data_IF_728124009508
#
_entry.id   IF_728124009508
#
_cell.length_a   1.000
_cell.length_b   1.000
_cell.length_c   1.000
_cell.angle_alpha   90.00
_cell.angle_beta   90.00
_cell.angle_gamma   90.00
#
_symmetry.space_group_name_H-M   'P 1'
#
loop_
_entity.id
_entity.type
_entity.pdbx_description
1 polymer ?
#
# COMPACT_ATOMS: atom_id res chain seq x y z
N UNK A 1 9.33 2.52 -7.94
CA UNK A 1 8.34 1.81 -6.89
C UNK A 1 9.62 1.85 -5.26
N UNK A 2 8.77 1.70 -4.26
CA UNK A 2 9.89 1.96 -2.79
C UNK A 2 8.86 1.16 -2.01
N UNK A 3 9.62 -0.16 -1.59
CA UNK A 3 9.70 -0.91 -0.12
C UNK A 3 10.38 -0.92 0.64
N UNK A 4 9.71 -0.71 2.16
CA UNK A 4 10.56 -1.10 3.28
C UNK A 4 9.79 -1.84 4.12
N UNK A 5 10.67 -2.52 5.07
CA UNK A 5 9.97 -3.26 6.12
C UNK A 5 9.15 -2.27 6.89
N UNK A 6 8.10 -2.72 7.37
CA UNK A 6 7.58 -2.40 8.77
C UNK A 6 6.90 -3.44 9.60
N UNK A 7 7.13 -2.59 11.03
CA UNK A 7 6.60 -3.20 11.84
C UNK A 7 5.30 -2.65 12.58
N UNK A 8 4.54 -2.95 11.31
CA UNK A 8 2.69 -3.12 11.57
C UNK A 8 1.89 -3.48 13.01
N UNK A 9 2.75 -4.53 13.42
CA UNK A 9 2.11 -5.54 14.63
C UNK A 9 2.29 -4.42 16.01
N UNK A 10 3.27 -3.17 15.75
CA UNK A 10 3.59 -3.10 17.06
C UNK A 10 2.78 -1.28 16.68
N UNK A 11 2.22 -1.18 18.23
CA UNK A 11 1.73 0.20 18.59
C UNK A 11 2.84 1.37 17.82
N UNK A 12 2.67 2.67 17.37
CA UNK A 12 3.72 3.94 17.22
C UNK A 12 4.92 3.79 16.72
N UNK A 13 4.73 1.70 15.53
CA UNK A 13 5.75 1.88 14.85
C UNK A 13 6.11 2.66 14.13
N UNK A 14 6.95 3.49 12.98
CA UNK A 14 6.89 4.21 11.83
C UNK A 14 7.70 3.61 11.14
N UNK A 15 7.68 3.82 9.83
CA UNK A 15 8.50 3.39 8.43
C UNK A 15 8.32 4.79 7.37
N UNK A 16 9.82 5.04 7.23
CA UNK A 16 9.45 6.54 6.53
C UNK A 16 10.48 6.00 4.96
N UNK A 17 9.99 6.95 3.94
CA UNK A 17 10.75 7.17 2.82
C UNK A 17 10.42 8.27 2.12
N UNK A 18 11.76 8.69 1.17
CA UNK A 18 11.81 9.54 -0.09
C UNK A 18 11.86 8.63 -1.11
N UNK A 19 10.88 9.41 -1.62
CA UNK A 19 11.07 8.91 -3.48
C UNK A 19 10.69 10.03 -4.11
N UNK A 20 10.85 9.83 -5.46
CA UNK A 20 10.37 10.73 -7.01
C UNK A 20 9.28 9.97 -7.33
N UNK A 21 8.33 10.46 -7.91
CA UNK A 21 7.42 10.54 -9.09
C UNK A 21 7.95 10.89 -10.28
N UNK A 22 7.92 10.15 -11.50
CA UNK A 22 8.35 10.80 -12.44
C UNK A 22 7.14 11.54 -12.95
N UNK A 23 7.27 12.03 -14.30
CA UNK A 23 5.82 11.66 -15.28
C UNK A 23 4.71 10.19 -15.60
N UNK A 24 4.14 10.81 -14.61
CA UNK A 24 2.98 10.16 -14.21
C UNK A 24 2.13 9.42 -15.24
N UNK A 25 2.17 10.10 -16.55
CA UNK A 25 1.38 9.94 -18.11
C UNK A 25 1.70 8.91 -18.56
N UNK A 26 0.54 7.94 -18.23
CA UNK A 26 0.94 6.83 -19.65
C UNK A 26 -0.28 6.68 -20.58
N UNK A 27 0.55 7.80 -21.77
CA UNK A 27 -0.96 7.84 -23.29
C UNK A 27 -1.48 9.08 -22.64
N UNK A 28 -2.62 8.83 -22.74
CA UNK A 28 -3.75 10.26 -22.32
C UNK A 28 -3.87 9.79 -20.82
N UNK A 29 -3.88 8.69 -20.25
CA UNK A 29 -4.28 8.43 -18.51
C UNK A 29 -3.21 8.97 -17.47
N UNK A 30 -3.04 9.81 -16.50
CA UNK A 30 -2.71 9.72 -15.63
C UNK A 30 -3.01 8.34 -14.38
N UNK A 31 -1.50 7.81 -14.03
CA UNK A 31 -1.20 6.85 -13.36
C UNK A 31 -1.32 6.98 -11.34
N UNK A 32 -2.42 6.64 -11.02
CA UNK A 32 -2.48 7.18 -9.43
C UNK A 32 -0.81 6.46 -9.04
N UNK A 33 -0.90 6.85 -7.91
CA UNK A 33 0.54 6.17 -6.72
C UNK A 33 -0.32 5.09 -5.99
N UNK A 34 -0.26 4.74 -5.84
CA UNK A 34 -1.00 3.08 -4.83
C UNK A 34 0.41 3.29 -3.56
N UNK A 35 -0.04 3.63 -2.26
CA UNK A 35 0.00 3.35 -1.45
C UNK A 35 -0.59 2.34 -0.15
N UNK A 36 0.82 1.70 0.63
CA UNK A 36 -0.17 0.59 1.36
C UNK A 36 1.17 -0.22 1.70
N UNK A 37 0.72 -1.53 2.13
CA UNK A 37 1.45 -2.76 2.52
C UNK A 37 1.67 -3.57 1.90
N UNK A 38 2.68 -4.45 2.09
CA UNK A 38 2.26 -6.37 1.28
C UNK A 38 2.93 -6.78 2.40
N UNK A 39 2.87 -8.22 2.60
CA UNK A 39 3.49 -9.16 2.97
C UNK A 39 3.69 -10.63 1.90
N UNK A 40 4.07 -11.31 2.10
CA UNK A 40 4.72 -12.64 1.03
C UNK A 40 5.05 -13.79 2.14
N UNK A 41 4.19 -14.78 1.82
CA UNK A 41 4.75 -16.41 2.23
C UNK A 41 4.94 -16.82 1.12
N UNK A 42 5.92 -17.91 1.45
CA UNK A 42 5.94 -19.06 1.11
C UNK A 42 5.06 -20.03 0.13
N UNK A 43 5.47 -20.25 -0.84
CA UNK A 43 4.54 -21.04 -1.64
C UNK A 43 4.75 -22.37 -1.47
N UNK A 44 4.33 -23.26 -0.21
CA UNK A 44 4.14 -24.28 -0.07
C UNK A 44 3.21 -25.67 0.78
N UNK A 45 2.92 -26.73 -0.17
CA UNK A 45 1.54 -27.15 0.24
C UNK A 45 2.41 -28.25 1.50
N UNK A 46 3.02 -28.39 2.01
CA UNK A 46 3.82 -28.74 3.63
C UNK A 46 3.85 -27.67 4.24
N UNK A 47 2.74 -27.55 4.89
CA UNK A 47 2.19 -26.72 6.25
C UNK A 47 2.89 -27.21 7.21
N UNK A 48 3.41 -26.28 8.30
CA UNK A 48 3.64 -26.83 9.32
C UNK A 48 2.39 -27.15 10.06
N UNK A 49 2.86 -28.12 11.18
CA UNK A 49 1.19 -28.45 12.02
C UNK A 49 0.25 -27.11 12.39
N UNK A 50 -0.12 -26.37 12.62
CA UNK A 50 -1.19 -25.83 12.90
C UNK A 50 -0.82 -24.06 11.93
N UNK A 51 0.14 -24.49 11.23
CA UNK A 51 0.10 -23.10 10.19
C UNK A 51 -0.82 -22.24 9.50
N UNK A 52 -1.26 -23.71 8.80
CA UNK A 52 -2.81 -23.41 7.87
C UNK A 52 -4.08 -22.52 8.28
N UNK A 53 -4.28 -22.99 10.11
CA UNK A 53 -5.02 -22.45 10.85
C UNK A 53 -4.66 -21.00 11.48
N UNK A 54 -3.50 -20.68 11.60
CA UNK A 54 -2.79 -19.13 11.79
C UNK A 54 -2.92 -18.59 10.94
N UNK A 55 -2.82 -18.71 9.81
CA UNK A 55 -2.69 -18.16 8.17
C UNK A 55 -4.18 -17.46 7.98
N UNK A 56 -5.54 -18.72 8.35
CA UNK A 56 -6.58 -18.21 7.67
C UNK A 56 -6.80 -17.12 9.24
N UNK A 57 -6.77 -17.37 10.26
CA UNK A 57 -6.74 -16.42 11.63
C UNK A 57 -6.00 -15.11 10.63
N UNK A 58 -5.13 -14.71 10.36
CA UNK A 58 -4.26 -13.57 10.55
C UNK A 58 -5.02 -12.70 9.14
N UNK A 59 -4.89 -13.69 7.91
CA UNK A 59 -6.21 -13.27 6.93
C UNK A 59 -7.53 -12.94 7.02
N UNK A 60 -8.24 -13.46 8.15
CA UNK A 60 -9.37 -13.33 8.38
C UNK A 60 -8.92 -11.77 9.27
N UNK A 61 -8.43 -11.54 10.60
CA UNK A 61 -8.79 -10.53 10.97
C UNK A 61 -7.90 -9.32 10.02
N UNK A 62 -7.04 -9.27 9.30
CA UNK A 62 -7.00 -8.32 8.00
C UNK A 62 -8.22 -8.38 7.44
N UNK A 63 -8.66 -8.88 7.37
CA UNK A 63 -10.50 -8.99 6.77
C UNK A 63 -11.32 -7.89 7.42
N UNK A 64 -11.27 -8.01 8.82
CA UNK A 64 -12.80 -7.78 9.29
C UNK A 64 -11.81 -6.86 10.73
N UNK A 65 -10.84 -6.88 11.07
CA UNK A 65 -11.22 -5.51 12.51
C UNK A 65 -9.83 -4.36 11.44
N UNK A 66 -10.44 -3.33 12.24
CA UNK A 66 -10.11 -1.70 11.72
C UNK A 66 -8.64 -1.97 12.06
N UNK A 67 -7.72 -1.63 10.93
CA UNK A 67 -6.38 -1.81 11.37
C UNK A 67 -5.81 0.27 10.74
N UNK A 68 -5.59 0.61 11.67
CA UNK A 68 -6.17 1.97 11.99
C UNK A 68 -4.72 2.76 11.72
N UNK A 69 -4.08 3.17 10.64
CA UNK A 69 -2.63 3.59 10.25
C UNK A 69 -2.35 4.53 9.51
N UNK A 70 -1.82 5.32 10.86
CA UNK A 70 -1.57 6.98 9.89
C UNK A 70 -0.86 7.21 8.51
N UNK A 71 -0.87 7.92 7.89
CA UNK A 71 -0.30 8.24 6.61
C UNK A 71 -0.26 9.87 6.93
N UNK A 72 1.48 9.99 6.44
CA UNK A 72 1.36 11.41 6.39
C UNK A 72 2.07 11.72 5.11
N UNK A 73 1.91 12.28 3.65
CA UNK A 73 3.08 12.79 2.73
C UNK A 73 2.97 14.16 2.26
N UNK A 74 3.71 14.43 2.19
CA UNK A 74 4.94 16.13 1.76
C UNK A 74 5.51 15.45 0.20
N UNK A 75 5.20 16.73 -0.33
CA UNK A 75 5.98 17.31 -1.50
C UNK A 75 7.14 18.32 -0.91
N UNK A 76 8.35 17.73 -1.59
CA UNK A 76 9.66 18.61 -1.33
C UNK A 76 10.08 19.46 -2.40
N UNK A 77 10.07 20.75 -1.68
CA UNK A 77 10.07 21.80 -3.06
C UNK A 77 10.71 22.53 -1.88
N UNK A 78 12.10 23.28 -2.65
CA UNK A 78 13.79 24.23 -2.06
C UNK A 78 13.97 23.50 -0.53
N UNK A 79 13.81 22.60 -0.33
CA UNK A 79 13.92 22.17 1.48
C UNK A 79 12.56 22.10 2.12
N UNK A 80 11.38 22.16 1.89
CA UNK A 80 10.21 22.59 2.37
C UNK A 80 9.56 21.13 2.51
N UNK A 81 8.43 20.93 3.41
CA UNK A 81 7.86 19.91 3.62
C UNK A 81 6.62 20.55 3.11
N UNK A 82 5.54 20.79 1.96
CA UNK A 82 4.51 20.76 1.83
C UNK A 82 3.68 19.68 2.11
N UNK A 83 2.10 19.68 2.43
CA UNK A 83 1.65 18.37 2.91
C UNK A 83 0.86 18.02 1.70
N UNK A 84 0.14 17.16 1.54
CA UNK A 84 -0.49 16.56 -0.07
C UNK A 84 -1.62 15.79 0.44
N UNK A 85 -2.64 16.10 -0.07
CA UNK A 85 -3.95 15.26 0.54
C UNK A 85 -3.96 14.03 -0.40
N UNK A 86 -4.01 13.30 0.53
CA UNK A 86 -4.02 11.36 -0.27
C UNK A 86 -5.40 11.17 -0.18
N UNK A 87 -5.68 10.28 -0.79
CA UNK A 87 -7.39 9.62 -1.48
C UNK A 87 -7.56 8.13 -1.17
N UNK A 88 -8.61 8.13 -0.52
CA UNK A 88 -9.44 6.95 -0.77
C UNK A 88 -10.26 6.22 -2.31
N UNK A 89 -9.98 5.09 -2.63
CA UNK A 89 -10.20 4.73 -3.93
C UNK A 89 -11.72 4.15 -3.35
N UNK A 90 -12.61 4.62 -4.36
CA UNK A 90 -14.12 3.62 -4.27
C UNK A 90 -14.58 3.22 -5.73
N UNK A 91 -15.40 2.49 -6.17
CA UNK A 91 -15.66 1.94 -6.95
C UNK A 91 -17.24 1.05 -7.24
N UNK A 92 -18.02 1.48 -7.87
CA UNK A 92 -19.15 0.65 -7.98
C UNK A 92 -19.22 -0.69 -8.88
N UNK A 93 -19.68 -1.80 -8.64
CA UNK A 93 -19.72 -2.93 -9.32
C UNK A 93 -20.28 -2.74 -11.28
N UNK A 94 -21.32 -1.69 -10.73
CA UNK A 94 -22.56 -1.94 -11.81
C UNK A 94 -23.41 -0.52 -11.67
N UNK A 95 -23.14 -0.15 -12.77
CA UNK A 95 -22.21 0.44 -14.00
C UNK A 95 -20.40 0.49 -12.86
N UNK A 96 -19.95 -0.30 -13.69
CA UNK A 96 -18.29 0.26 -13.05
C UNK A 96 -17.88 1.27 -13.37
N UNK A 97 -17.27 1.98 -12.28
CA UNK A 97 -17.05 3.45 -11.75
C UNK A 97 -15.96 3.63 -11.10
N UNK A 98 -14.85 3.71 -10.91
CA UNK A 98 -13.89 4.48 -9.69
C UNK A 98 -13.80 5.88 -9.38
N UNK A 99 -13.90 6.30 -8.22
CA UNK A 99 -13.48 7.18 -8.13
C UNK A 99 -12.36 7.81 -7.02
N UNK A 100 -11.60 8.98 -7.21
CA UNK A 100 -10.58 9.12 -5.70
C UNK A 100 -11.60 10.40 -4.70
N UNK A 101 -11.74 9.76 -3.35
CA UNK A 101 -12.15 11.05 -2.62
C UNK A 101 -11.44 11.09 -1.89
N UNK A 102 -10.88 12.62 -1.63
CA UNK A 102 -9.55 13.29 -0.63
C UNK A 102 -10.21 13.12 0.67
N UNK A 103 -8.93 12.54 1.62
CA UNK A 103 -9.29 12.89 2.80
C UNK A 103 -8.86 13.36 3.34
N UNK A 104 -9.27 13.86 4.05
CA UNK A 104 -9.11 15.17 5.30
C UNK A 104 -8.39 14.71 6.21
N UNK A 105 -8.38 13.40 6.63
CA UNK A 105 -8.14 12.67 8.21
C UNK A 105 -6.15 12.08 7.55
N UNK A 106 -5.60 12.30 8.57
CA UNK A 106 -4.31 11.49 8.26
C UNK A 106 -4.39 9.64 9.17
N UNK A 107 -5.87 9.27 8.90
CA UNK A 107 -5.86 8.01 9.53
C UNK A 107 -6.49 7.51 8.52
N UNK A 108 -5.65 6.43 7.90
CA UNK A 108 -6.43 5.24 6.98
C UNK A 108 -6.71 3.86 7.55
N UNK A 109 -7.51 3.15 7.52
CA UNK A 109 -8.21 2.23 7.85
C UNK A 109 -8.08 0.94 6.38
N UNK A 110 -7.70 -0.29 7.24
CA UNK A 110 -7.05 -1.19 6.16
C UNK A 110 -8.57 -1.87 5.46
N UNK A 111 -8.92 -1.79 4.41
CA UNK A 111 -10.06 -2.22 3.81
C UNK A 111 -10.32 -2.96 2.91
N UNK A 112 -9.56 -3.22 2.09
CA UNK A 112 -9.29 -4.06 0.97
C UNK A 112 -7.85 -5.30 0.38
N UNK A 113 -7.86 -5.98 0.10
CA UNK A 113 -6.72 -6.73 -0.87
C UNK A 113 -7.00 -5.86 -2.26
N UNK A 114 -5.76 -5.50 -2.28
CA UNK A 114 -5.70 -4.72 -3.90
C UNK A 114 -4.89 -4.97 -4.97
N UNK A 115 -4.98 -4.37 -5.83
CA UNK A 115 -3.92 -4.91 -7.03
C UNK A 115 -2.74 -4.10 -7.13
N UNK A 116 -1.72 -4.36 -6.58
CA UNK A 116 -0.24 -2.99 -7.00
C UNK A 116 0.11 -3.61 -8.50
N UNK A 117 1.16 -2.44 -9.30
CA UNK A 117 1.54 -2.61 -10.54
C UNK A 117 2.36 -4.07 -9.90
N UNK A 118 2.27 -5.46 -10.42
CA UNK A 118 3.31 -6.12 -10.44
C UNK A 118 4.51 -5.74 -11.39
N UNK A 119 4.16 -5.10 -12.04
CA UNK A 119 5.81 -5.04 -13.30
C UNK A 119 6.59 -4.59 -13.24
N UNK A 120 6.35 -3.62 -12.13
CA UNK A 120 7.02 -2.35 -11.43
C UNK A 120 7.97 -3.23 -10.23
N UNK A 121 7.29 -4.13 -9.64
CA UNK A 121 8.01 -4.87 -8.52
C UNK A 121 9.00 -5.89 -9.18
N UNK A 122 8.70 -6.69 -10.11
CA UNK A 122 9.44 -7.14 -10.99
C UNK A 122 10.54 -6.49 -11.23
N UNK A 123 10.71 -5.89 -12.24
CA UNK A 123 11.19 -4.97 -12.60
C UNK A 123 12.63 -4.56 -11.37
N UNK A 124 12.52 -4.47 -10.07
CA UNK A 124 13.11 -4.27 -9.13
C UNK A 124 13.57 -5.16 -8.33
N UNK A 125 13.06 -6.67 -8.90
CA UNK A 125 13.87 -7.57 -8.37
C UNK A 125 13.08 -7.87 -6.74
N UNK A 126 12.10 -7.36 -6.50
CA UNK A 126 11.20 -7.55 -5.23
C UNK A 126 10.20 -8.76 -5.36
N UNK A 127 9.83 -9.32 -6.88
CA UNK A 127 8.45 -9.95 -7.28
C UNK A 127 8.96 -11.01 -7.43
N UNK A 128 9.44 -12.15 -6.39
CA UNK A 128 9.32 -14.00 -6.78
C UNK A 128 8.15 -14.37 -6.73
N UNK A 129 7.02 -14.27 -7.81
CA UNK A 129 5.85 -15.27 -8.13
C UNK A 129 6.07 -16.76 -8.35
N UNK A 130 7.75 -17.21 -8.44
CA UNK A 130 7.42 -18.48 -8.33
C UNK A 130 7.30 -19.31 -7.28
N UNK A 131 8.18 -18.59 -5.79
CA UNK A 131 7.86 -19.19 -4.95
C UNK A 131 7.76 -18.67 -3.89
N UNK A 132 7.24 -17.10 -4.15
CA UNK A 132 6.21 -16.40 -3.35
C UNK A 132 4.55 -16.28 -3.55
N UNK A 133 4.38 -15.95 -2.67
CA UNK A 133 2.48 -15.13 -2.59
C UNK A 133 2.42 -14.06 -2.22
N UNK A 134 2.20 -12.85 -2.88
CA UNK A 134 2.34 -11.62 -2.00
C UNK A 134 0.56 -11.53 -2.18
N UNK A 135 0.59 -10.15 -1.04
CA UNK A 135 -0.65 -10.38 -0.39
C UNK A 135 -0.68 -8.94 -0.10
N UNK A 136 -0.81 -7.57 -1.29
CA UNK A 136 -1.36 -6.33 -1.52
C UNK A 136 -2.27 -5.82 -0.59
N UNK A 137 -2.08 -5.08 0.43
CA UNK A 137 -3.37 -4.39 0.58
C UNK A 137 -3.31 -2.55 0.55
N UNK A 138 -4.11 -1.63 0.13
CA UNK A 138 -4.27 -0.99 -0.13
C UNK A 138 -4.99 0.36 0.95
N UNK A 139 -4.18 1.06 1.42
CA UNK A 139 -4.57 2.06 2.46
C UNK A 139 -4.93 3.70 2.12
N UNK A 140 -4.04 4.22 0.51
CA UNK A 140 -4.49 5.44 0.07
C UNK A 140 -4.31 5.52 -1.38
N UNK A 141 -4.04 6.44 -1.88
CA UNK A 141 -3.73 7.11 -3.75
C UNK A 141 -3.12 8.71 -3.10
N UNK A 142 -2.18 8.72 -4.14
CA UNK A 142 -1.48 9.89 -4.90
C UNK A 142 -2.61 9.88 -5.98
N UNK A 143 -3.34 11.03 -5.80
CA UNK A 143 -4.32 11.73 -7.27
C UNK A 143 -4.60 12.80 -7.47
N UNK A 144 -4.52 13.64 -8.19
CA UNK A 144 -3.66 13.20 -8.89
C UNK A 144 -2.16 13.36 -8.89
N UNK A 145 -1.48 12.14 -9.25
CA UNK A 145 0.06 12.03 -9.22
C UNK A 145 1.06 13.74 -10.04
N UNK A 146 1.57 14.32 -9.55
CA UNK A 146 2.07 15.12 -9.98
C UNK A 146 3.98 14.77 -9.42
N UNK A 147 5.04 15.08 -10.79
CA UNK A 147 6.25 14.78 -10.81
C UNK A 147 6.76 15.76 -9.73
N UNK A 148 7.56 14.83 -8.91
CA UNK A 148 8.63 16.02 -8.22
C UNK A 148 9.33 14.67 -6.77
N UNK A 149 9.37 15.17 -5.96
CA UNK A 149 9.79 14.32 -4.63
C UNK A 149 9.01 14.74 -3.65
N UNK A 150 9.58 13.56 -2.63
CA UNK A 150 7.84 13.18 -1.82
C UNK A 150 9.05 12.69 -0.33
N UNK A 151 8.04 13.26 0.69
CA UNK A 151 8.41 12.57 1.90
C UNK A 151 7.12 11.62 2.45
N UNK A 152 7.27 10.12 2.72
CA UNK A 152 5.97 10.01 3.56
C UNK A 152 6.50 9.40 4.52
N UNK A 153 5.35 9.44 5.79
CA UNK A 153 5.15 9.02 6.82
C UNK A 153 4.34 7.69 7.09
N UNK A 154 4.17 6.96 7.42
CA UNK A 154 3.57 5.25 7.91
C UNK A 154 3.48 5.32 9.40
N UNK A 155 2.45 5.23 10.21
CA UNK A 155 2.49 4.70 11.88
C UNK A 155 1.28 4.09 12.18
N UNK A 156 2.01 2.72 12.50
CA UNK A 156 0.90 1.87 13.09
C UNK A 156 -0.11 2.82 14.28
N UNK A 157 -0.88 2.81 14.67
CA UNK A 157 -1.95 3.30 15.68
C UNK A 157 -2.23 2.36 16.77
N UNK A 158 -2.20 1.35 16.62
CA UNK A 158 -2.52 0.08 17.59
C UNK A 158 -1.96 -0.89 17.33
N UNK A 159 -1.43 -2.27 18.13
CA UNK A 159 -1.15 -3.41 18.67
C UNK A 159 -1.71 -4.66 17.67
N UNK A 160 -0.92 -5.35 16.85
CA UNK A 160 -2.08 -6.25 16.30
C UNK A 160 -0.98 -7.37 16.37
N UNK A 161 -0.45 -7.80 17.18
CA UNK A 161 0.13 -9.07 17.83
C UNK A 161 0.02 -10.11 16.91
N UNK A 162 -1.53 -10.64 16.25
CA UNK A 162 -1.89 -12.19 15.75
C UNK A 162 -1.13 -12.00 14.39
N UNK A 163 -0.53 -9.85 13.68
CA UNK A 163 0.59 -9.82 12.58
C UNK A 163 1.74 -10.21 12.83
N UNK A 164 2.35 -10.32 13.88
CA UNK A 164 3.88 -10.13 14.58
C UNK A 164 4.74 -11.28 13.81
N UNK A 165 4.43 -12.33 13.01
CA UNK A 165 5.42 -13.03 12.56
C UNK A 165 4.95 -13.15 10.34
N UNK A 166 3.98 -11.79 10.67
CA UNK A 166 4.32 -11.24 8.97
C UNK A 166 5.95 -10.91 8.42
N UNK A 167 6.50 -11.08 7.58
CA UNK A 167 7.75 -9.91 7.06
C UNK A 167 6.43 -9.01 6.31
N UNK A 168 6.15 -7.68 7.05
CA UNK A 168 5.66 -6.82 6.51
C UNK A 168 6.21 -5.71 5.76
N UNK A 169 5.39 -5.20 4.67
CA UNK A 169 6.60 -4.01 3.93
C UNK A 169 5.42 -2.91 3.96
N UNK A 170 5.73 -1.57 3.64
CA UNK A 170 5.15 -0.68 3.64
C UNK A 170 5.48 -0.59 1.82
N UNK A 171 4.66 -0.29 0.54
CA UNK A 171 4.98 0.17 -0.37
C UNK A 171 4.13 1.00 -1.45
N UNK A 172 5.03 1.83 -1.81
CA UNK A 172 4.52 2.67 -2.92
C UNK A 172 5.29 2.37 -4.07
N UNK A 173 3.56 2.57 -5.30
CA UNK A 173 3.79 2.00 -6.66
C UNK A 173 2.89 2.65 -7.47
N UNK A 174 3.26 2.60 -8.65
CA UNK A 174 1.59 2.94 -9.51
C UNK A 174 0.54 2.16 -9.43
N UNK A 175 -0.58 2.55 -9.82
CA UNK A 175 -1.57 1.11 -9.81
C UNK A 175 -1.30 0.57 -10.82
N UNK A 176 -2.22 -0.77 -10.87
CA UNK A 176 -2.20 -1.54 -11.97
C UNK A 176 -3.05 -1.26 -13.29
N UNK A 177 -2.56 -0.70 -14.18
CA UNK A 177 -3.46 0.06 -15.65
C UNK A 177 -4.37 0.59 -15.17
N UNK A 178 -5.20 0.90 -14.38
CA UNK A 178 -6.37 1.97 -14.12
C UNK A 178 -5.86 2.95 -14.00
N UNK A 179 -5.64 4.00 -15.32
CA UNK A 179 -5.53 5.42 -15.07
C UNK A 179 -6.33 6.35 -15.36
N UNK A 180 -6.54 7.91 -14.97
CA UNK A 180 -7.42 8.88 -14.74
C UNK A 180 -7.60 9.49 -16.11
N UNK A 181 -8.33 9.41 -16.59
CA UNK A 181 -8.46 10.81 -18.09
C UNK A 181 -8.36 12.54 -17.21
N UNK A 182 -7.40 13.24 -17.11
CA UNK A 182 -7.23 14.65 -16.61
C UNK A 182 -8.54 15.34 -16.75
#
# INVERSE_FOLDING_TARGET
PVIKPFDLPKAGSKVTADFELPNAMDGDHLRPVWVGFRFSIPKTKDYAPGEQAASRKRMDYLRSEPIPIRIRLWRVEGGERIPVVLHEMHQTIRPSKAWYEPQSDDVFMVRRGAGMDTKEMIAIGKFDYHNRAYQPWELARIAPPTPGRYHIEMESLEDHPILAQLPIEMVITHYHIWGIKP
#
